data_IF_668955948566
#
_entry.id   IF_668955948566
#
_cell.length_a   1.000
_cell.length_b   1.000
_cell.length_c   1.000
_cell.angle_alpha   90.00
_cell.angle_beta   90.00
_cell.angle_gamma   90.00
#
_symmetry.space_group_name_H-M   'P 1'
#
loop_
_entity.id
_entity.type
_entity.pdbx_description
1 polymer ?
#
# COMPACT_ATOMS: atom_id res chain seq x y z
N UNK A 1 2.58 7.05 9.25
CA UNK A 1 3.32 6.24 9.02
C UNK A 1 4.23 5.89 8.21
N UNK A 2 5.24 5.77 8.22
CA UNK A 2 6.50 5.71 7.45
C UNK A 2 6.88 4.48 6.55
N UNK A 3 7.65 4.44 5.45
CA UNK A 3 7.55 3.33 4.40
C UNK A 3 7.81 1.90 4.69
N UNK A 4 8.41 1.75 5.93
CA UNK A 4 9.16 0.48 6.41
C UNK A 4 7.85 -0.38 7.42
N UNK A 5 7.28 1.10 8.38
CA UNK A 5 6.41 0.30 9.07
C UNK A 5 4.69 -0.09 8.45
N UNK A 6 4.69 0.70 6.96
CA UNK A 6 3.78 0.37 5.97
C UNK A 6 4.07 -1.02 5.42
N UNK A 7 5.08 -1.22 5.35
CA UNK A 7 5.79 -2.61 4.71
C UNK A 7 5.77 -3.87 5.50
N UNK A 8 5.65 -3.42 6.89
CA UNK A 8 5.72 -4.62 7.72
C UNK A 8 3.87 -4.90 8.15
N UNK A 9 3.18 -4.11 7.73
CA UNK A 9 1.50 -3.67 8.34
C UNK A 9 1.08 -4.56 7.13
N UNK A 10 1.33 -4.60 5.11
CA UNK A 10 0.99 -4.18 4.67
C UNK A 10 1.65 -6.45 4.48
N UNK A 11 2.47 -6.24 4.75
CA UNK A 11 2.68 -7.97 4.76
C UNK A 11 1.99 -8.85 5.52
N UNK A 12 1.81 -7.98 6.60
CA UNK A 12 0.80 -8.77 7.86
C UNK A 12 -0.63 -9.01 7.26
N UNK A 13 -1.17 -8.28 6.63
CA UNK A 13 -2.30 -8.08 5.66
C UNK A 13 -2.58 -8.57 4.69
N UNK A 14 -1.45 -8.89 4.04
CA UNK A 14 -1.67 -9.16 2.86
C UNK A 14 -1.22 -10.50 2.98
N UNK A 15 -0.45 -11.62 3.71
CA UNK A 15 -0.28 -13.00 4.16
C UNK A 15 -1.30 -14.10 4.65
N UNK A 16 -2.59 -12.95 4.97
CA UNK A 16 -3.57 -13.34 5.73
C UNK A 16 -5.16 -12.75 4.78
N UNK A 17 -4.60 -12.54 3.30
CA UNK A 17 -5.43 -12.27 2.58
C UNK A 17 -5.81 -13.69 2.26
N UNK A 18 -7.01 -14.24 1.91
CA UNK A 18 -7.27 -15.58 0.87
C UNK A 18 -6.71 -15.16 -0.53
N UNK A 19 -6.09 -16.65 -1.46
CA UNK A 19 -5.61 -16.51 -2.62
C UNK A 19 -4.71 -16.18 -2.46
N UNK A 20 -4.00 -15.38 -1.39
CA UNK A 20 -2.27 -15.52 -1.59
C UNK A 20 -1.70 -16.52 -1.01
N UNK A 21 -0.43 -16.69 -2.32
CA UNK A 21 0.29 -17.89 -1.42
C UNK A 21 1.58 -17.87 -0.92
N UNK A 22 2.04 -16.62 -1.03
CA UNK A 22 3.22 -16.57 -0.56
C UNK A 22 3.05 -14.89 -0.71
N UNK A 23 3.56 -14.09 0.23
CA UNK A 23 4.28 -12.58 0.28
C UNK A 23 5.57 -12.94 1.14
N UNK A 24 6.46 -11.45 0.38
CA UNK A 24 8.27 -11.17 0.96
C UNK A 24 7.94 -10.06 0.89
N UNK A 25 9.01 -9.40 1.08
CA UNK A 25 9.60 -8.26 1.31
C UNK A 25 10.10 -7.79 -0.23
N UNK A 26 10.37 -7.07 -0.78
CA UNK A 26 11.50 -6.58 -2.07
C UNK A 26 12.46 -7.38 -2.00
N UNK A 27 13.33 -7.43 -1.20
CA UNK A 27 14.73 -7.72 -0.89
C UNK A 27 14.99 -9.36 -1.08
N UNK A 28 13.65 -9.98 0.01
CA UNK A 28 14.04 -11.26 -0.49
C UNK A 28 13.47 -11.85 -1.97
N UNK A 29 12.59 -11.39 -2.34
CA UNK A 29 12.16 -11.06 -3.93
C UNK A 29 12.97 -10.77 -4.82
N UNK A 30 14.57 -10.52 -4.39
CA UNK A 30 15.84 -10.03 -5.51
C UNK A 30 15.49 -8.73 -6.15
N UNK A 31 14.92 -7.92 -5.58
CA UNK A 31 15.02 -6.37 -6.03
C UNK A 31 15.69 -5.94 -4.99
N UNK A 32 16.92 -5.59 -4.84
CA UNK A 32 17.77 -4.98 -4.10
C UNK A 32 18.06 -3.52 -4.32
N UNK A 33 17.03 -2.86 -5.56
CA UNK A 33 16.61 -1.57 -5.55
C UNK A 33 15.56 -0.50 -5.40
N UNK A 34 14.92 -0.74 -4.47
CA UNK A 34 13.78 -0.65 -3.81
C UNK A 34 13.64 -1.17 -2.35
N UNK A 35 13.91 0.05 -1.39
CA UNK A 35 14.51 -0.69 0.14
C UNK A 35 12.95 -1.11 0.80
N UNK A 36 12.00 -0.70 0.17
CA UNK A 36 10.53 -0.15 0.95
C UNK A 36 9.55 -1.01 -0.37
N UNK A 37 8.30 -2.41 0.19
CA UNK A 37 8.06 -2.86 -0.93
C UNK A 37 7.57 -4.32 -0.55
N UNK A 38 6.70 -4.97 -1.33
CA UNK A 38 6.18 -6.57 -1.38
C UNK A 38 6.46 -7.26 -2.45
N UNK A 39 6.33 -8.53 -2.35
CA UNK A 39 6.54 -9.37 -3.65
C UNK A 39 4.74 -9.85 -3.15
N UNK A 40 3.90 -10.42 -3.68
CA UNK A 40 2.46 -11.06 -3.74
C UNK A 40 2.51 -12.35 -4.55
N UNK A 41 2.51 -12.92 -4.54
CA UNK A 41 2.32 -14.24 -5.10
C UNK A 41 0.86 -15.11 -4.99
N UNK A 42 0.05 -15.05 -5.86
CA UNK A 42 -1.21 -15.50 -5.64
C UNK A 42 -1.56 -16.53 -6.97
N UNK A 43 -2.37 -17.29 -7.48
CA UNK A 43 -3.00 -18.12 -8.53
C UNK A 43 -3.05 -17.22 -9.48
N UNK A 44 -3.05 -16.23 -9.65
CA UNK A 44 -2.54 -15.28 -10.97
C UNK A 44 -1.57 -15.10 -11.39
N UNK A 45 -0.18 -15.26 -10.63
CA UNK A 45 1.33 -15.12 -10.53
C UNK A 45 2.01 -13.96 -10.08
N UNK A 46 3.00 -13.48 -9.94
CA UNK A 46 3.43 -12.70 -8.70
C UNK A 46 3.44 -11.37 -9.08
N UNK A 47 3.18 -10.23 -8.42
CA UNK A 47 2.81 -8.91 -8.82
C UNK A 47 3.88 -8.12 -7.72
N UNK A 48 5.00 -7.38 -8.12
CA UNK A 48 5.94 -6.65 -7.27
C UNK A 48 5.53 -5.02 -6.78
N UNK A 49 5.68 -4.85 -5.82
CA UNK A 49 4.81 -3.41 -5.23
C UNK A 49 5.85 -2.55 -4.75
N UNK A 50 6.64 -1.37 -5.32
CA UNK A 50 7.39 -0.04 -4.43
C UNK A 50 6.48 0.38 -3.33
N UNK A 51 6.94 0.87 -2.31
CA UNK A 51 6.76 1.61 -1.09
C UNK A 51 7.76 2.67 -1.38
N UNK A 52 6.84 4.03 -1.94
CA UNK A 52 7.79 5.48 -1.63
C UNK A 52 6.69 6.21 -0.47
N UNK A 53 7.48 6.66 0.86
CA UNK A 53 6.60 7.55 1.56
C UNK A 53 6.97 9.37 1.47
N UNK A 54 5.99 9.99 1.36
CA UNK A 54 6.05 11.45 1.45
C UNK A 54 5.18 12.07 2.81
N UNK A 55 6.23 13.01 3.21
CA UNK A 55 5.61 13.31 4.86
C UNK A 55 4.76 14.31 4.45
N UNK A 56 4.01 14.72 5.32
CA UNK A 56 2.91 16.05 5.23
C UNK A 56 3.65 16.83 4.51
N UNK A 57 2.66 18.00 4.40
CA UNK A 57 3.06 19.17 3.72
C UNK A 57 4.12 20.04 4.29
N UNK A 58 5.12 20.87 4.13
CA UNK A 58 5.73 21.68 5.29
C UNK A 58 6.53 20.74 6.48
N UNK A 59 6.46 19.53 6.20
CA UNK A 59 7.27 18.92 7.42
C UNK A 59 8.53 18.32 7.19
N UNK A 60 9.68 18.32 7.64
CA UNK A 60 10.94 17.58 8.01
C UNK A 60 10.84 16.53 8.55
N UNK A 61 12.04 15.56 7.30
CA UNK A 61 12.64 14.48 8.01
C UNK A 61 12.74 14.59 9.92
N UNK A 62 13.50 15.71 9.86
CA UNK A 62 14.01 16.02 11.68
C UNK A 62 13.24 15.73 12.51
N UNK A 63 12.01 16.45 12.32
CA UNK A 63 10.98 17.22 13.04
C UNK A 63 9.84 16.66 13.10
N UNK A 64 9.76 15.47 12.12
CA UNK A 64 8.53 14.39 12.04
C UNK A 64 8.69 13.08 12.31
N UNK A 65 8.16 13.25 13.76
CA UNK A 65 8.04 11.56 14.64
C UNK A 65 6.56 10.95 13.91
N UNK A 66 7.06 9.04 13.75
CA UNK A 66 6.03 8.78 13.24
C UNK A 66 5.32 8.54 14.58
N UNK A 67 4.76 9.27 14.79
CA UNK A 67 3.27 8.75 15.76
C UNK A 67 2.64 8.42 15.02
N UNK A 68 1.36 7.71 15.33
CA UNK A 68 -0.03 7.11 14.42
C UNK A 68 -0.41 8.13 14.96
N UNK A 69 -1.46 8.94 13.99
CA UNK A 69 -2.75 9.79 14.18
C UNK A 69 -3.97 8.37 13.96
N UNK A 70 -4.77 8.55 14.72
CA UNK A 70 -6.09 7.42 13.92
C UNK A 70 -7.21 7.95 13.86
N UNK A 71 -8.09 7.93 12.81
CA UNK A 71 -9.34 8.38 12.62
C UNK A 71 -10.85 7.28 12.16
N UNK A 72 -11.38 7.73 11.30
CA UNK A 72 -12.11 7.02 10.62
C UNK A 72 -11.63 6.15 9.30
N UNK A 73 -11.56 4.33 9.82
CA UNK A 73 -10.61 3.99 8.47
C UNK A 73 -11.12 4.35 7.65
N UNK A 74 -10.79 4.51 6.56
CA UNK A 74 -10.72 4.15 4.77
C UNK A 74 -11.78 3.67 4.72
N UNK A 75 -12.59 3.97 3.60
CA UNK A 75 -13.90 3.73 2.97
C UNK A 75 -13.62 2.07 1.99
N UNK A 76 -14.28 0.94 2.56
CA UNK A 76 -13.74 -0.46 1.52
C UNK A 76 -14.68 0.16 0.66
N UNK A 77 -13.29 -0.96 -0.40
CA UNK A 77 -13.12 -0.76 -1.83
C UNK A 77 -13.62 -2.08 -2.79
N UNK A 78 -14.65 -2.89 -2.01
CA UNK A 78 -15.00 -4.19 -1.94
C UNK A 78 -14.14 -5.09 -1.60
N UNK A 79 -14.18 -6.68 -2.07
CA UNK A 79 -13.22 -7.80 -1.74
C UNK A 79 -12.04 -7.93 -2.92
N UNK A 80 -10.98 -8.26 -1.86
CA UNK A 80 -9.50 -8.42 -3.38
C UNK A 80 -9.97 -9.88 -4.29
N UNK A 81 -10.58 -11.02 -3.71
CA UNK A 81 -11.42 -11.58 -4.62
C UNK A 81 -12.18 -11.36 -6.03
N UNK A 82 -13.10 -10.16 -5.59
CA UNK A 82 -13.31 -9.68 -6.84
C UNK A 82 -12.79 -9.05 -8.01
N UNK A 83 -11.59 -8.13 -7.17
CA UNK A 83 -10.72 -7.61 -8.21
C UNK A 83 -10.36 -7.96 -9.47
N UNK A 84 -10.26 -6.86 -10.31
CA UNK A 84 -9.91 -6.80 -12.08
C UNK A 84 -8.49 -6.95 -12.19
N UNK A 85 -8.08 -6.28 -11.41
CA UNK A 85 -6.94 -6.32 -11.25
C UNK A 85 -5.37 -6.31 -10.38
N UNK A 86 -4.43 -6.12 -10.10
CA UNK A 86 -3.37 -6.09 -9.22
C UNK A 86 -3.62 -4.75 -8.42
N UNK A 87 -3.50 -3.91 -9.13
CA UNK A 87 -4.27 -2.94 -8.25
C UNK A 87 -5.39 -2.34 -7.59
N UNK A 88 -6.31 -2.94 -8.33
CA UNK A 88 -7.70 -2.93 -7.70
C UNK A 88 -7.35 -4.17 -6.32
N UNK A 89 -6.92 -5.07 -6.62
CA UNK A 89 -6.81 -6.38 -5.80
C UNK A 89 -6.21 -5.58 -4.31
N UNK A 90 -5.11 -4.94 -4.54
CA UNK A 90 -4.37 -3.93 -3.48
C UNK A 90 -5.38 -3.15 -2.74
N UNK A 91 -5.43 -1.91 -3.49
CA UNK A 91 -6.31 -1.43 -3.02
C UNK A 91 -7.79 -1.96 -2.28
N UNK A 92 -8.11 -2.60 -2.16
CA UNK A 92 -9.28 -3.42 -1.68
C UNK A 92 -8.66 -4.10 -0.28
N UNK A 93 -7.49 -4.92 -0.41
CA UNK A 93 -7.36 -5.51 0.58
C UNK A 93 -6.68 -3.95 1.71
N UNK A 94 -6.07 -2.87 0.86
CA UNK A 94 -5.83 -2.36 2.02
C UNK A 94 -6.77 -1.48 3.13
N UNK A 95 -7.98 -1.28 1.59
CA UNK A 95 -9.50 -0.29 2.56
C UNK A 95 -9.91 -1.25 3.17
N UNK A 96 -9.44 -2.73 3.14
CA UNK A 96 -10.72 -4.04 3.89
C UNK A 96 -10.12 -3.70 5.14
N UNK A 97 -8.87 -3.65 5.30
CA UNK A 97 -7.83 -3.49 6.64
C UNK A 97 -8.68 -3.01 8.06
N UNK A 98 -9.59 -1.91 8.09
CA UNK A 98 -9.99 -1.17 8.51
C UNK A 98 -8.92 -0.82 9.80
N UNK A 99 -7.47 -0.27 9.30
CA UNK A 99 -6.40 0.00 9.76
C UNK A 99 -6.80 1.61 9.71
N UNK A 100 -7.11 2.01 11.56
CA UNK A 100 -7.41 3.56 11.91
C UNK A 100 -6.76 4.82 11.51
N UNK A 101 -5.24 3.89 10.81
CA UNK A 101 -4.27 5.24 10.38
C UNK A 101 -4.62 5.79 8.91
N UNK A 102 -5.25 4.75 8.34
CA UNK A 102 -5.43 4.70 6.92
C UNK A 102 -6.43 5.53 6.88
N UNK A 103 -6.60 7.17 6.04
CA UNK A 103 -7.74 8.00 6.05
C UNK A 103 -8.42 7.60 4.39
N UNK A 104 -7.78 7.64 3.39
CA UNK A 104 -7.77 7.21 2.10
C UNK A 104 -7.31 6.83 1.59
N UNK A 105 -7.36 5.23 0.35
CA UNK A 105 -6.99 4.61 -0.53
C UNK A 105 -7.72 5.02 -1.81
N UNK A 106 -6.31 4.99 -2.92
CA UNK A 106 -6.58 5.65 -3.92
C UNK A 106 -6.05 5.13 -5.28
N UNK A 107 -6.59 4.36 -6.15
CA UNK A 107 -6.62 4.04 -7.84
C UNK A 107 -5.89 5.09 -8.30
N UNK A 108 -4.69 4.71 -8.90
CA UNK A 108 -3.80 6.01 -10.17
C UNK A 108 -4.30 5.22 -11.29
N UNK A 109 -4.96 4.10 -11.68
CA UNK A 109 -5.98 3.97 -12.95
C UNK A 109 -7.02 4.13 -13.22
N UNK A 110 -7.75 4.98 -11.89
CA UNK A 110 -9.42 5.36 -11.59
C UNK A 110 -9.23 6.95 -11.60
N UNK A 111 -7.84 7.19 -11.76
CA UNK A 111 -7.75 9.22 -11.52
C UNK A 111 -8.32 9.90 -13.05
N UNK A 112 -8.63 10.66 -12.86
CA UNK A 112 -9.27 11.93 -14.33
C UNK A 112 -8.31 11.78 -15.45
N UNK A 113 -6.94 11.71 -15.11
CA UNK A 113 -6.69 11.67 -16.16
C UNK A 113 -5.35 10.54 -15.41
N UNK A 114 -6.07 9.27 -15.90
CA UNK A 114 -4.98 7.83 -15.15
C UNK A 114 -3.62 7.93 -16.19
N UNK A 115 -2.44 7.99 -15.46
CA UNK A 115 -1.34 7.76 -16.41
C UNK A 115 -0.61 6.53 -16.85
N UNK A 116 0.23 5.60 -17.74
CA UNK A 116 0.48 4.68 -17.91
C UNK A 116 0.87 3.50 -16.68
N UNK A 117 1.29 4.35 -15.76
CA UNK A 117 1.71 3.28 -14.27
C UNK A 117 0.62 3.03 -13.15
N UNK A 118 0.54 1.80 -12.95
CA UNK A 118 -0.27 1.31 -12.12
C UNK A 118 -0.22 1.47 -10.74
N UNK A 119 -0.92 1.69 -9.16
CA UNK A 119 -0.50 2.18 -8.02
C UNK A 119 -1.74 3.06 -7.31
N UNK A 120 -1.17 2.68 -6.02
CA UNK A 120 -1.75 2.84 -4.97
C UNK A 120 -1.25 3.95 -4.13
N UNK A 121 -2.15 4.95 -4.24
CA UNK A 121 -2.07 6.26 -3.36
C UNK A 121 -3.01 6.00 -1.80
N UNK A 122 -2.11 5.54 -0.76
CA UNK A 122 -2.36 5.62 0.44
C UNK A 122 -2.16 6.69 1.63
N UNK A 123 -3.27 7.68 2.32
CA UNK A 123 -3.48 8.38 2.75
C UNK A 123 -3.46 8.65 4.17
N UNK A 124 -2.45 8.79 4.85
CA UNK A 124 -2.90 8.65 6.78
C UNK A 124 -3.29 10.08 7.21
N UNK A 125 -4.08 10.05 8.39
CA UNK A 125 -5.02 10.98 8.67
C UNK A 125 -3.72 12.12 9.67
N UNK A 126 -2.97 11.79 9.75
CA UNK A 126 -1.42 12.75 10.06
C UNK A 126 -0.93 13.08 8.63
N UNK A 127 -1.88 13.27 7.87
CA UNK A 127 -1.27 13.99 6.37
C UNK A 127 -0.02 13.53 5.32
N UNK A 128 0.53 12.16 6.01
CA UNK A 128 1.60 11.59 5.56
C UNK A 128 0.88 10.66 4.54
N UNK A 129 1.41 10.26 3.18
CA UNK A 129 1.08 9.70 2.38
C UNK A 129 2.10 8.40 1.87
N UNK A 130 1.87 7.51 1.54
CA UNK A 130 2.82 6.14 0.52
C UNK A 130 1.72 5.90 -0.56
N UNK A 131 2.78 6.00 -1.82
CA UNK A 131 2.74 5.77 -3.18
C UNK A 131 3.40 3.66 -3.25
N UNK A 132 2.45 3.04 -3.28
CA UNK A 132 2.53 1.86 -3.84
C UNK A 132 2.89 1.50 -5.57
N UNK A 133 3.54 1.90 -5.79
CA UNK A 133 3.69 1.90 -7.32
C UNK A 133 3.91 -0.13 -7.69
N UNK A 134 3.02 -0.65 -8.68
CA UNK A 134 3.50 -2.00 -9.53
C UNK A 134 5.09 -1.36 -9.78
N UNK A 135 5.66 -2.88 -10.12
CA UNK A 135 7.15 -2.46 -10.90
C UNK A 135 6.97 -3.19 -12.37
#
# INVERSE_FOLDING_TARGET
>A
MRPQRFTDFAIDLVKNTPGVSRVQTLTEAGDDKHPWGLAITTAAGETRWQFTGQLPDGAKHAEFEDVPVTGAPAATMGTPADADSPEAWLAAALAGAECPEIATVERWSTAPEPGSQRGVTVTFHNAARIFARQL
#
